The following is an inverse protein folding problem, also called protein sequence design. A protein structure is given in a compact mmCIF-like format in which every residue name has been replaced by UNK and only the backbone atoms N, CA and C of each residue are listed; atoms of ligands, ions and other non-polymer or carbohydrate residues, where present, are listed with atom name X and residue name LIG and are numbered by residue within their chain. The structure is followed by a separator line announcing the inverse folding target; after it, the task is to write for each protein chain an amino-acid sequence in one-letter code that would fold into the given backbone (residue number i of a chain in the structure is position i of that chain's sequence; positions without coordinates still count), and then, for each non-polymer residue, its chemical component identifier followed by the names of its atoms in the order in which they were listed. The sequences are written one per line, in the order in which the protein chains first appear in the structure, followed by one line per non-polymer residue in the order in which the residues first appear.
data_IF_555286913375
#
_entry.id   IF_555286913375
#
_cell.length_a   1.000
_cell.length_b   1.000
_cell.length_c   1.000
_cell.angle_alpha   90.00
_cell.angle_beta   90.00
_cell.angle_gamma   90.00
#
_symmetry.space_group_name_H-M   'P 1'
#
loop_
_entity.id
_entity.type
_entity.pdbx_description
1 polymer ?
#
# COMPACT_ATOMS: atom_id res chain seq x y z
N UNK A 1 -10.75 11.24 6.68
CA UNK A 1 -10.18 11.42 5.12
C UNK A 1 -10.33 12.79 4.82
N UNK A 2 -10.16 13.57 3.49
CA UNK A 2 -10.97 14.88 3.35
C UNK A 2 -11.55 14.30 2.18
N UNK A 3 -12.87 15.15 1.87
CA UNK A 3 -13.86 14.61 0.70
C UNK A 3 -13.62 15.98 -0.47
N UNK A 4 -12.22 15.92 -0.29
CA UNK A 4 -11.98 17.23 -1.88
C UNK A 4 -11.09 16.49 -3.14
N UNK A 5 -11.32 16.83 -4.01
CA UNK A 5 -10.31 16.57 -5.31
C UNK A 5 -9.10 16.06 -5.50
N UNK A 6 -8.79 15.14 -5.47
CA UNK A 6 -7.42 14.71 -5.05
C UNK A 6 -7.16 13.00 -5.84
N UNK A 7 -5.80 13.00 -5.66
CA UNK A 7 -5.26 11.78 -6.30
C UNK A 7 -4.77 10.96 -4.80
N UNK A 8 -5.49 9.52 -4.61
CA UNK A 8 -5.11 8.52 -3.33
C UNK A 8 -4.38 7.75 -4.33
N UNK A 9 -2.81 7.81 -3.45
CA UNK A 9 -2.03 6.37 -3.97
C UNK A 9 -2.03 5.35 -2.71
N UNK A 10 -2.55 4.32 -2.93
CA UNK A 10 -2.92 3.52 -1.98
C UNK A 10 -3.17 1.64 -2.93
N UNK A 11 -2.69 0.53 -1.85
CA UNK A 11 -2.58 -0.50 -2.26
C UNK A 11 -3.81 -1.52 -2.20
N UNK A 12 -4.31 -0.83 -0.37
CA UNK A 12 -5.84 -1.15 -0.35
C UNK A 12 -6.96 0.10 -0.49
N UNK A 13 -7.42 -0.34 -1.39
CA UNK A 13 -8.31 0.13 -2.53
C UNK A 13 -9.78 0.51 -1.46
N UNK A 14 -10.22 -0.48 -1.03
CA UNK A 14 -10.84 -1.03 -0.95
C UNK A 14 -11.09 -0.28 1.20
N UNK A 15 -10.15 -0.27 1.78
CA UNK A 15 -10.07 0.04 3.32
C UNK A 15 -10.22 1.80 2.50
N UNK A 16 -9.65 2.40 1.89
CA UNK A 16 -9.49 3.69 1.34
C UNK A 16 -11.32 4.31 1.26
N UNK A 17 -11.72 3.37 0.39
CA UNK A 17 -13.21 3.86 -0.07
C UNK A 17 -13.81 3.43 1.38
N UNK A 18 -14.16 2.68 1.81
CA UNK A 18 -14.55 2.66 3.52
C UNK A 18 -14.53 3.89 4.15
N UNK A 19 -12.71 4.01 4.02
CA UNK A 19 -12.63 5.54 4.85
C UNK A 19 -12.97 7.09 4.50
N UNK A 20 -13.75 7.01 3.21
CA UNK A 20 -14.03 8.10 2.54
C UNK A 20 -15.38 7.87 2.69
N UNK A 21 -16.39 7.31 3.02
CA UNK A 21 -17.38 6.64 2.86
C UNK A 21 -17.64 7.08 4.74
N UNK A 22 -16.98 6.77 5.58
CA UNK A 22 -17.21 6.99 6.85
C UNK A 22 -17.19 8.61 7.09
N UNK A 23 -16.27 9.27 6.10
CA UNK A 23 -15.83 10.55 6.43
C UNK A 23 -17.08 11.24 5.43
N UNK A 24 -17.90 11.19 5.26
CA UNK A 24 -19.57 11.94 5.10
C UNK A 24 -19.97 12.23 5.81
N UNK A 25 -20.43 13.33 5.55
CA UNK A 25 -21.62 14.07 6.22
C UNK A 25 -22.97 15.07 5.97
N UNK A 26 -22.52 15.19 4.54
CA UNK A 26 -23.53 15.69 4.17
C UNK A 26 -23.22 15.63 2.28
N UNK A 27 -22.21 14.70 1.81
CA UNK A 27 -21.70 14.68 0.33
C UNK A 27 -22.35 13.24 0.19
N UNK A 28 -22.98 13.67 -1.25
CA UNK A 28 -22.86 12.87 -2.14
C UNK A 28 -21.95 11.37 -2.67
N UNK A 29 -21.90 10.25 -2.34
CA UNK A 29 -20.76 9.42 -3.44
C UNK A 29 -21.30 9.00 -4.52
N UNK A 30 -20.35 8.76 -5.74
CA UNK A 30 -20.55 8.39 -6.66
C UNK A 30 -19.49 7.34 -7.35
N UNK A 31 -19.44 5.85 -7.10
CA UNK A 31 -18.31 5.14 -7.04
C UNK A 31 -18.11 4.94 -8.63
N UNK A 32 -17.04 4.75 -9.41
CA UNK A 32 -17.22 3.49 -10.34
C UNK A 32 -15.64 2.96 -10.27
N UNK A 33 -16.08 1.74 -9.89
CA UNK A 33 -15.09 0.83 -9.87
C UNK A 33 -14.32 -0.07 -10.60
N UNK A 34 -13.30 -0.07 -11.15
CA UNK A 34 -12.63 -0.76 -11.52
C UNK A 34 -11.54 -1.74 -11.39
N UNK A 35 -11.11 -2.49 -10.76
CA UNK A 35 -10.57 -2.57 -9.90
C UNK A 35 -9.24 -4.28 -10.38
N UNK A 36 -9.68 -4.65 -11.41
CA UNK A 36 -9.09 -5.71 -11.78
C UNK A 36 -8.43 -5.23 -13.40
N UNK A 37 -8.99 -3.95 -13.78
CA UNK A 37 -8.80 -3.84 -15.17
C UNK A 37 -8.49 -2.03 -15.32
N UNK A 38 -7.74 -1.78 -16.62
CA UNK A 38 -7.51 -0.14 -17.03
C UNK A 38 -8.80 0.53 -16.87
N UNK A 39 -9.27 1.68 -16.14
CA UNK A 39 -10.21 2.11 -16.71
C UNK A 39 -10.81 2.72 -17.78
N UNK A 40 -12.07 2.33 -17.98
CA UNK A 40 -12.67 2.51 -19.77
C UNK A 40 -12.47 3.73 -19.93
N UNK A 41 -12.94 3.85 -21.51
CA UNK A 41 -13.15 5.71 -22.02
C UNK A 41 -14.93 5.17 -21.60
N UNK A 42 -15.81 4.34 -21.59
CA UNK A 42 -16.93 4.45 -21.21
C UNK A 42 -17.06 4.45 -19.59
N UNK A 43 -16.32 4.50 -18.85
CA UNK A 43 -16.13 4.58 -17.42
C UNK A 43 -16.04 6.46 -17.62
N UNK A 44 -15.13 6.82 -17.80
CA UNK A 44 -14.68 7.97 -18.12
C UNK A 44 -16.10 8.90 -18.38
N UNK A 45 -16.75 8.18 -19.77
CA UNK A 45 -18.11 8.85 -19.81
C UNK A 45 -18.86 8.85 -19.10
N UNK A 46 -19.17 7.73 -18.48
CA UNK A 46 -19.84 7.94 -17.19
C UNK A 46 -19.94 8.92 -16.12
N UNK A 47 -18.91 9.15 -15.61
CA UNK A 47 -18.07 9.89 -14.44
C UNK A 47 -18.51 11.27 -14.89
N UNK A 48 -18.35 11.86 -16.41
CA UNK A 48 -18.71 13.24 -16.79
C UNK A 48 -20.21 13.21 -16.56
N UNK A 49 -20.75 12.15 -17.27
CA UNK A 49 -22.35 12.28 -17.10
C UNK A 49 -22.38 12.79 -15.51
N UNK A 50 -21.84 11.67 -14.68
CA UNK A 50 -22.36 11.68 -13.21
C UNK A 50 -21.94 13.09 -12.74
N UNK A 51 -20.90 14.07 -13.33
CA UNK A 51 -20.17 15.27 -12.95
C UNK A 51 -21.37 16.43 -13.33
N UNK A 52 -21.47 16.05 -14.42
CA UNK A 52 -22.74 17.19 -15.29
C UNK A 52 -24.20 17.08 -14.35
N UNK A 53 -24.72 15.40 -13.62
CA UNK A 53 -26.26 16.04 -12.99
C UNK A 53 -25.93 16.78 -11.63
N UNK A 54 -26.79 17.49 -11.96
CA UNK A 54 -27.77 19.12 -10.95
C UNK A 54 -27.89 18.09 -9.53
N UNK A 55 -26.83 18.56 -8.68
CA UNK A 55 -27.34 18.31 -6.94
C UNK A 55 -27.46 19.46 -6.42
N UNK A 56 -27.69 19.68 -5.39
CA UNK A 56 -28.10 20.41 -3.94
C UNK A 56 -26.39 20.21 -3.19
N UNK A 57 -26.45 18.98 -3.12
CA UNK A 57 -25.20 18.41 -2.03
C UNK A 57 -23.99 18.39 -3.16
N UNK A 58 -22.65 18.71 -2.26
CA UNK A 58 -21.42 18.08 -2.88
C UNK A 58 -21.33 16.66 -2.98
N UNK A 59 -21.73 16.30 -4.91
CA UNK A 59 -21.54 14.69 -4.77
C UNK A 59 -19.74 14.67 -5.23
N UNK A 60 -19.01 14.01 -4.66
CA UNK A 60 -17.82 13.21 -4.79
C UNK A 60 -18.11 11.72 -5.80
N UNK A 61 -17.19 12.20 -6.89
CA UNK A 61 -17.20 11.52 -7.84
C UNK A 61 -15.45 10.19 -7.79
N UNK A 62 -15.87 8.83 -7.15
CA UNK A 62 -14.48 8.38 -6.76
C UNK A 62 -14.61 7.45 -8.24
N UNK A 63 -12.94 7.71 -8.25
CA UNK A 63 -12.64 7.12 -9.33
C UNK A 63 -11.78 5.85 -9.15
N UNK A 64 -12.00 4.69 -9.24
CA UNK A 64 -10.57 3.43 -8.97
C UNK A 64 -10.65 2.21 -10.44
N UNK A 65 -9.06 2.40 -10.49
CA UNK A 65 -8.24 1.73 -10.92
C UNK A 65 -7.35 1.24 -10.88
N UNK A 66 -6.47 0.20 -11.82
CA UNK A 66 -4.94 -0.62 -11.52
C UNK A 66 -4.28 0.64 -12.40
N UNK A 67 -4.77 0.88 -13.45
CA UNK A 67 -4.32 1.97 -14.27
C UNK A 67 -5.40 2.81 -15.63
N UNK A 68 -4.80 4.06 -14.75
CA UNK A 68 -5.45 5.28 -15.79
C UNK A 68 -4.77 5.37 -16.90
N UNK A 69 -4.95 5.25 -18.29
CA UNK A 69 -4.42 5.38 -19.16
C UNK A 69 -4.63 6.79 -19.71
N UNK A 70 -3.92 7.01 -20.47
CA UNK A 70 -3.01 8.65 -21.02
C UNK A 70 -4.58 8.99 -22.04
N UNK A 71 -5.41 8.14 -22.77
CA UNK A 71 -6.52 8.45 -23.29
C UNK A 71 -7.77 8.86 -22.18
N UNK A 72 -7.76 7.87 -21.13
CA UNK A 72 -8.90 8.50 -20.34
C UNK A 72 -8.70 9.24 -19.50
N UNK A 73 -7.01 9.88 -19.13
CA UNK A 73 -6.70 10.94 -18.11
C UNK A 73 -7.16 12.04 -19.09
N UNK A 74 -6.78 12.08 -20.42
CA UNK A 74 -7.51 13.49 -21.22
C UNK A 74 -8.60 13.46 -21.82
N UNK A 75 -9.38 12.64 -21.37
CA UNK A 75 -10.64 13.01 -21.49
C UNK A 75 -11.47 13.79 -20.00
N UNK A 76 -10.64 13.12 -18.84
CA UNK A 76 -11.46 13.24 -17.47
C UNK A 76 -10.86 14.83 -17.21
N UNK A 77 -9.65 15.15 -18.24
CA UNK A 77 -8.71 16.37 -17.82
C UNK A 77 -9.86 17.66 -17.79
N UNK A 78 -10.62 17.93 -18.77
CA UNK A 78 -11.59 18.68 -18.83
C UNK A 78 -12.61 19.24 -17.21
N UNK A 79 -12.66 17.81 -17.20
CA UNK A 79 -14.19 17.82 -15.97
C UNK A 79 -13.29 18.10 -14.61
N UNK A 80 -12.08 17.44 -14.48
CA UNK A 80 -11.29 17.53 -13.28
C UNK A 80 -10.36 19.49 -13.20
N UNK A 81 -10.34 19.79 -14.48
CA UNK A 81 -9.89 21.40 -14.10
C UNK A 81 -10.71 22.54 -14.10
N UNK A 82 -12.14 22.15 -14.76
CA UNK A 82 -13.47 23.01 -14.34
C UNK A 82 -15.01 22.06 -13.95
N UNK A 83 -14.54 21.57 -12.92
CA UNK A 83 -15.40 20.88 -12.32
C UNK A 83 -16.80 21.66 -12.28
N UNK A 84 -17.73 21.10 -12.45
CA UNK A 84 -19.11 21.69 -12.19
C UNK A 84 -19.24 21.90 -10.47
N UNK A 85 -20.51 22.70 -10.46
CA UNK A 85 -20.77 23.40 -9.09
C UNK A 85 -21.24 22.23 -8.22
N UNK A 86 -20.53 22.17 -7.10
CA UNK A 86 -20.77 20.93 -6.08
C UNK A 86 -20.26 19.62 -6.30
N UNK A 87 -18.96 19.73 -6.99
CA UNK A 87 -18.57 18.05 -7.76
C UNK A 87 -16.89 18.26 -7.53
N UNK A 88 -16.78 17.30 -6.48
CA UNK A 88 -15.37 16.71 -6.52
C UNK A 88 -15.12 15.74 -6.70
N UNK A 89 -13.30 15.59 -7.52
CA UNK A 89 -13.23 14.20 -7.66
C UNK A 89 -11.91 13.24 -6.97
N UNK A 90 -11.75 12.03 -6.96
CA UNK A 90 -11.31 11.60 -6.13
C UNK A 90 -10.59 10.52 -6.67
N UNK A 91 -9.72 10.59 -7.72
CA UNK A 91 -9.19 9.15 -8.40
C UNK A 91 -7.99 8.37 -7.37
N UNK A 92 -8.22 7.56 -7.12
CA UNK A 92 -7.74 5.95 -6.81
C UNK A 92 -6.83 4.92 -7.38
N UNK A 93 -5.34 4.77 -7.08
CA UNK A 93 -4.52 3.86 -7.67
C UNK A 93 -3.01 3.52 -7.37
N UNK A 94 -3.18 2.25 -7.11
CA UNK A 94 -1.90 1.79 -6.67
C UNK A 94 -0.66 2.56 -7.04
N UNK A 95 -0.17 3.17 -7.95
CA UNK A 95 0.88 3.65 -8.47
C UNK A 95 0.85 5.04 -9.02
N UNK A 96 1.41 6.06 -7.96
CA UNK A 96 1.27 7.02 -8.91
C UNK A 96 2.34 7.45 -10.23
N UNK A 97 3.04 6.67 -10.79
CA UNK A 97 3.84 6.22 -11.77
C UNK A 97 2.45 6.13 -13.18
N UNK A 98 1.20 5.97 -12.98
CA UNK A 98 -0.12 5.57 -14.43
C UNK A 98 -0.59 6.79 -13.98
N UNK A 99 -0.40 7.88 -13.07
CA UNK A 99 -1.13 9.45 -13.07
C UNK A 99 -0.36 10.62 -14.38
N UNK A 100 -0.33 11.06 -15.54
CA UNK A 100 -0.19 12.15 -16.29
C UNK A 100 0.04 13.30 -15.19
N UNK A 101 1.39 13.84 -15.51
CA UNK A 101 1.83 15.03 -15.15
C UNK A 101 0.96 15.96 -15.41
N UNK A 102 -0.01 16.77 -16.06
CA UNK A 102 -1.33 17.40 -16.73
C UNK A 102 -2.40 17.42 -15.33
N UNK A 103 -2.47 15.77 -14.75
CA UNK A 103 -3.68 15.24 -13.89
C UNK A 103 -2.51 15.78 -12.36
N UNK A 104 -1.36 15.31 -12.29
CA UNK A 104 -0.56 16.30 -11.24
C UNK A 104 -0.46 17.27 -10.61
N UNK A 105 -0.27 18.12 -11.97
CA UNK A 105 -0.59 19.88 -11.65
C UNK A 105 -2.21 20.46 -11.28
N UNK A 106 -2.85 19.53 -11.91
CA UNK A 106 -4.45 20.26 -11.56
C UNK A 106 -5.08 19.11 -9.79
N UNK A 107 -5.03 18.44 -9.41
CA UNK A 107 -5.47 17.28 -8.22
C UNK A 107 -4.05 17.37 -7.25
N UNK A 108 -3.90 17.39 -5.97
CA UNK A 108 -2.76 17.24 -5.49
C UNK A 108 -3.11 15.69 -5.16
N UNK A 109 -2.00 15.18 -5.00
CA UNK A 109 -1.64 13.85 -4.82
C UNK A 109 -1.28 13.75 -3.68
N UNK A 110 -2.17 12.82 -2.71
CA UNK A 110 -2.15 11.74 -1.58
C UNK A 110 -1.64 10.79 -1.37
N UNK A 111 0.01 10.40 -1.00
CA UNK A 111 0.22 8.68 -1.05
C UNK A 111 -0.38 8.54 0.35
N UNK A 112 -1.04 7.63 0.47
CA UNK A 112 -1.67 6.68 1.91
C UNK A 112 -0.48 5.60 1.95
N UNK A 113 0.67 5.90 2.72
CA UNK A 113 1.07 5.00 3.61
C UNK A 113 0.25 4.23 3.88
N UNK A 114 -0.05 2.73 3.99
CA UNK A 114 -0.72 1.61 4.45
C UNK A 114 0.73 1.91 5.77
N UNK A 115 0.23 2.30 6.93
CA UNK A 115 0.33 2.02 7.68
C UNK A 115 0.19 0.34 7.77
N UNK A 116 0.68 -0.98 7.34
CA UNK A 116 0.49 -2.03 7.57
C UNK A 116 0.63 -2.48 8.97
N UNK A 117 -0.41 -2.17 9.69
CA UNK A 117 -0.13 -2.36 11.37
C UNK A 117 0.61 -3.26 10.84
N UNK A 118 2.18 -3.19 11.55
CA UNK A 118 3.39 -4.37 10.98
C UNK A 118 3.03 -5.24 12.28
N UNK A 119 2.85 -6.51 11.92
CA UNK A 119 2.19 -7.51 13.12
C UNK A 119 3.53 -7.44 14.00
N UNK A 120 3.21 -7.50 15.39
CA UNK A 120 4.23 -7.19 16.07
C UNK A 120 4.61 -8.83 16.07
N UNK A 121 6.23 -8.48 15.48
CA UNK A 121 6.75 -10.15 14.95
C UNK A 121 6.19 -11.20 16.39
N UNK A 122 6.08 -10.44 17.29
CA UNK A 122 6.42 -11.39 19.11
C UNK A 122 8.20 -11.59 18.77
N UNK A 123 8.73 -11.28 18.65
CA UNK A 123 10.13 -10.92 19.30
C UNK A 123 10.43 -9.98 19.37
N UNK A 124 11.31 -9.69 20.52
CA UNK A 124 11.64 -8.34 20.98
C UNK A 124 13.17 -8.54 20.44
N UNK A 125 13.68 -7.71 19.37
CA UNK A 125 15.02 -7.76 18.69
C UNK A 125 16.03 -6.95 19.86
N UNK A 126 15.63 -6.25 20.66
CA UNK A 126 15.76 -5.55 21.55
C UNK A 126 16.70 -6.56 22.67
N UNK A 127 15.84 -7.25 23.15
CA UNK A 127 16.54 -8.62 24.44
C UNK A 127 16.46 -9.67 23.09
N UNK A 128 16.99 -9.79 22.02
CA UNK A 128 17.24 -10.73 21.03
C UNK A 128 18.16 -11.48 21.64
N UNK A 129 18.27 -12.94 21.94
CA UNK A 129 19.42 -14.09 22.51
C UNK A 129 19.22 -15.29 21.61
N UNK A 130 20.13 -16.15 21.99
CA UNK A 130 19.97 -17.88 21.65
C UNK A 130 18.96 -18.68 22.04
N UNK A 131 18.50 -18.29 23.47
CA UNK A 131 17.08 -18.28 24.09
C UNK A 131 16.15 -18.02 23.38
N UNK A 132 15.94 -16.44 22.98
CA UNK A 132 15.19 -15.93 22.29
C UNK A 132 14.74 -16.52 21.03
N UNK A 133 15.53 -16.79 20.33
CA UNK A 133 15.69 -17.20 18.74
C UNK A 133 15.21 -18.67 18.33
N UNK A 134 15.85 -19.47 19.45
CA UNK A 134 15.25 -21.08 19.75
C UNK A 134 13.49 -21.06 19.84
N UNK A 135 13.38 -20.47 20.83
CA UNK A 135 11.97 -20.17 21.40
C UNK A 135 11.12 -19.62 19.91
N UNK A 136 11.19 -18.83 19.27
CA UNK A 136 10.58 -17.89 18.36
C UNK A 136 10.57 -18.84 16.98
N UNK A 137 11.67 -20.15 16.60
CA UNK A 137 12.23 -20.30 15.62
C UNK A 137 11.11 -22.03 16.19
N UNK A 138 10.74 -22.69 17.33
CA UNK A 138 9.48 -23.77 17.91
C UNK A 138 8.06 -23.10 17.42
N UNK A 139 8.04 -21.87 17.60
CA UNK A 139 6.48 -21.27 17.54
C UNK A 139 6.05 -20.77 16.16
N UNK A 140 7.57 -20.69 14.91
CA UNK A 140 6.95 -21.41 13.34
C UNK A 140 7.36 -22.21 12.82
N UNK A 141 7.12 -22.96 13.78
CA UNK A 141 7.52 -24.62 13.18
C UNK A 141 7.01 -24.75 12.00
N UNK A 142 5.41 -24.55 12.06
CA UNK A 142 4.43 -25.04 10.95
C UNK A 142 4.08 -24.01 9.80
N UNK A 143 4.85 -22.91 10.43
CA UNK A 143 4.38 -21.68 9.26
C UNK A 143 4.58 -22.13 7.91
N UNK A 144 3.98 -21.70 6.81
CA UNK A 144 4.00 -21.69 5.49
C UNK A 144 4.94 -20.86 4.73
N UNK A 145 5.53 -20.72 3.69
CA UNK A 145 6.28 -19.72 3.17
C UNK A 145 5.95 -18.53 2.82
N UNK A 146 4.51 -18.38 2.76
CA UNK A 146 3.53 -16.89 2.15
C UNK A 146 4.04 -16.20 3.46
N UNK A 147 3.59 -17.05 4.53
CA UNK A 147 3.50 -16.83 5.81
C UNK A 147 4.86 -16.18 6.40
N UNK A 148 5.66 -16.99 6.31
CA UNK A 148 7.20 -16.98 6.73
C UNK A 148 7.75 -15.67 5.65
N UNK A 149 7.91 -15.15 4.44
CA UNK A 149 8.08 -14.16 3.97
C UNK A 149 7.44 -12.40 4.76
N UNK A 150 6.53 -12.38 5.17
CA UNK A 150 6.04 -11.57 5.71
C UNK A 150 6.93 -11.18 7.23
N UNK A 151 6.79 -12.80 7.83
CA UNK A 151 7.56 -12.44 8.99
C UNK A 151 8.90 -12.22 9.05
N UNK A 152 10.14 -12.73 7.96
CA UNK A 152 11.31 -12.25 7.45
C UNK A 152 11.35 -10.51 7.19
N UNK A 153 10.17 -9.93 6.59
CA UNK A 153 9.98 -8.92 5.93
C UNK A 153 10.03 -8.03 7.26
N UNK A 154 8.98 -8.43 8.37
CA UNK A 154 8.61 -7.45 9.49
C UNK A 154 9.75 -7.87 10.22
N UNK A 155 10.26 -8.72 10.64
CA UNK A 155 12.14 -8.56 11.61
C UNK A 155 13.16 -7.88 10.72
N UNK A 156 13.18 -7.85 9.58
CA UNK A 156 14.26 -7.07 8.43
C UNK A 156 14.22 -5.16 8.82
N UNK A 157 12.89 -5.20 9.04
CA UNK A 157 12.56 -3.36 9.15
C UNK A 157 12.72 -3.41 10.41
N UNK A 158 12.16 -4.15 11.26
CA UNK A 158 12.94 -3.81 12.64
C UNK A 158 14.10 -4.01 13.43
N UNK A 159 14.90 -5.09 12.50
CA UNK A 159 16.46 -4.71 12.77
C UNK A 159 16.79 -3.40 11.98
N UNK A 160 16.50 -2.94 11.20
CA UNK A 160 16.96 -1.90 10.11
C UNK A 160 16.50 -0.45 11.15
N UNK A 161 14.68 -0.63 11.75
CA UNK A 161 14.74 0.51 12.40
C UNK A 161 15.46 0.53 13.75
N UNK A 162 15.51 0.00 14.68
CA UNK A 162 16.31 -0.64 15.82
C UNK A 162 17.39 0.39 15.96
N UNK A 163 18.39 0.27 14.66
CA UNK A 163 19.83 0.93 14.79
C UNK A 163 20.46 -0.47 15.84
N UNK A 164 19.95 -1.25 16.69
CA UNK A 164 20.94 -2.36 17.26
C UNK A 164 21.82 -2.87 16.91
N UNK A 165 21.96 -3.02 15.67
CA UNK A 165 22.46 -4.01 14.38
C UNK A 165 23.74 -3.33 13.74
N UNK A 166 24.56 -4.27 13.27
CA UNK A 166 25.73 -4.01 12.59
C UNK A 166 25.23 -4.39 10.79
N UNK A 167 24.55 -2.92 10.23
CA UNK A 167 23.70 -3.51 8.91
C UNK A 167 24.93 -3.07 7.63
N UNK A 168 25.64 -3.89 7.54
CA UNK A 168 26.86 -3.61 6.48
C UNK A 168 26.20 -4.25 5.43
N UNK A 169 27.04 -4.33 4.33
CA UNK A 169 26.48 -5.25 3.08
C UNK A 169 25.76 -6.48 2.86
N UNK A 170 26.85 -7.75 3.90
CA UNK A 170 26.68 -8.61 4.07
C UNK A 170 24.64 -8.89 4.75
N UNK A 171 25.07 -8.00 5.37
CA UNK A 171 23.53 -8.27 6.49
C UNK A 171 22.24 -7.91 5.93
N UNK A 172 22.82 -6.76 5.09
CA UNK A 172 21.47 -6.46 3.88
C UNK A 172 21.35 -7.63 2.54
N UNK A 173 22.65 -8.50 2.60
CA UNK A 173 22.55 -9.48 1.21
C UNK A 173 21.49 -10.28 2.13
N UNK A 174 22.56 -10.44 3.77
CA UNK A 174 21.61 -11.98 3.99
C UNK A 174 19.56 -11.58 4.19
N UNK A 175 19.15 -10.41 4.23
CA UNK A 175 18.07 -10.07 4.15
C UNK A 175 17.46 -10.88 2.78
N UNK A 176 17.95 -10.17 1.55
CA UNK A 176 17.54 -10.57 0.39
C UNK A 176 17.67 -11.85 -0.52
N UNK A 177 19.00 -12.26 0.56
CA UNK A 177 18.71 -14.18 0.55
C UNK A 177 17.90 -15.03 1.43
N UNK A 178 17.34 -14.32 2.50
CA UNK A 178 16.45 -14.99 2.81
C UNK A 178 14.81 -15.07 1.74
N UNK A 179 14.57 -13.63 1.24
CA UNK A 179 13.40 -13.56 0.49
C UNK A 179 13.60 -15.04 -0.95
N UNK A 180 15.05 -15.10 -0.97
CA UNK A 180 14.69 -15.49 -2.54
C UNK A 180 14.80 -17.37 -2.32
N UNK A 181 15.63 -17.42 -0.80
CA UNK A 181 15.66 -19.11 -0.50
C UNK A 181 14.03 -18.97 -0.11
N UNK A 182 13.26 -18.21 0.43
CA UNK A 182 11.44 -18.70 0.31
C UNK A 182 11.02 -18.82 -0.92
N UNK A 183 11.65 -17.87 -2.00
CA UNK A 183 10.75 -18.28 -3.31
C UNK A 183 11.58 -19.85 -3.74
N UNK A 184 12.36 -20.26 -3.74
CA UNK A 184 13.35 -21.01 -4.41
C UNK A 184 12.79 -22.65 -3.24
N UNK A 185 11.63 -22.84 -2.71
CA UNK A 185 11.47 -23.71 -1.84
C UNK A 185 12.00 -24.16 -1.03
N UNK A 186 13.26 -23.19 -0.23
CA UNK A 186 14.21 -23.15 0.89
C UNK A 186 13.07 -23.77 2.08
N UNK A 187 13.18 -25.02 3.01
CA UNK A 187 12.34 -25.07 4.63
C UNK A 187 12.13 -23.62 5.07
N UNK A 188 10.96 -23.26 5.61
CA UNK A 188 11.08 -22.05 6.15
C UNK A 188 11.45 -21.61 7.57
N UNK A 189 11.17 -22.88 8.20
CA UNK A 189 12.01 -22.56 9.65
C UNK A 189 13.98 -22.09 9.51
N UNK A 190 14.06 -23.12 8.71
CA UNK A 190 15.37 -23.17 8.13
C UNK A 190 16.02 -21.52 7.93
N UNK A 191 15.28 -21.02 7.26
CA UNK A 191 15.42 -19.69 6.64
C UNK A 191 15.34 -18.56 7.69
N UNK A 192 14.25 -18.90 8.52
CA UNK A 192 14.14 -18.04 9.54
C UNK A 192 15.17 -18.32 11.24
N UNK A 193 15.42 -19.15 11.14
CA UNK A 193 16.78 -19.88 12.39
C UNK A 193 18.17 -19.16 11.53
N UNK A 194 18.31 -19.18 10.44
CA UNK A 194 19.45 -19.25 9.66
C UNK A 194 19.60 -17.42 9.77
N UNK A 195 18.31 -16.66 9.57
CA UNK A 195 18.67 -15.11 9.59
C UNK A 195 18.82 -14.55 10.85
N UNK A 196 17.61 -15.54 11.78
CA UNK A 196 18.27 -15.12 13.09
C UNK A 196 19.36 -14.84 13.89
N UNK A 197 19.73 -16.16 13.73
CA UNK A 197 21.38 -16.50 14.02
C UNK A 197 22.81 -15.69 13.85
N UNK A 198 22.46 -15.62 12.44
CA UNK A 198 23.25 -14.27 11.78
C UNK A 198 22.88 -12.80 11.95
N UNK A 199 21.77 -12.42 12.31
CA UNK A 199 21.87 -11.46 13.04
C UNK A 199 21.61 -11.10 14.28
N UNK A 200 21.54 -12.15 14.79
CA UNK A 200 22.15 -11.68 16.69
C UNK A 200 23.22 -11.79 16.30
N UNK A 201 24.27 -12.77 15.91
CA UNK A 201 26.11 -12.54 15.41
C UNK A 201 26.29 -10.77 14.87
N UNK A 202 25.80 -9.82 14.43
CA UNK A 202 25.53 -8.28 14.22
C UNK A 202 25.04 -7.59 14.88
N UNK A 203 24.26 -7.73 16.49
CA UNK A 203 24.02 -7.55 17.38
C UNK A 203 25.20 -6.35 17.63
N UNK A 204 25.02 -4.95 18.36
CA UNK A 204 25.73 -3.98 18.39
C UNK A 204 25.66 -4.47 20.25
N UNK A 205 26.84 -4.16 20.88
CA UNK A 205 27.42 -4.36 22.00
C UNK A 205 26.63 -3.26 22.71
#
# INVERSE_FOLDING_TARGET
MRLISQVLITNDIEGTIAALESAVTTERIVKILEEEKAFSVDDAKLAIEKAYMASEETTVIILTAKIFTPLVQNKLLKVIEEPPKNKEFILITPSKATILPTIRSRLPIVILNEEKKEALTGLDLQQLSLASVYEYTQTHKRTDAKAMKLLVENISKEAIRSQQFDLDEKTLTLFTNAFVALDVGSPPQFVLNTLLLKLLARKKR
#
